data_IF_387611764479
#
_entry.id   IF_387611764479
#
_cell.length_a   1.000
_cell.length_b   1.000
_cell.length_c   1.000
_cell.angle_alpha   90.00
_cell.angle_beta   90.00
_cell.angle_gamma   90.00
#
_symmetry.space_group_name_H-M   'P 1'
#
loop_
_entity.id
_entity.type
_entity.pdbx_description
1 polymer ?
#
# COMPACT_ATOMS: atom_id res chain seq x y z
N UNK A 1 -3.42 -16.04 2.08
CA UNK A 1 -2.03 -16.44 2.35
C UNK A 1 -1.58 -15.30 2.02
N UNK A 2 0.08 -14.92 2.53
CA UNK A 2 0.93 -13.67 2.02
C UNK A 2 1.57 -14.55 0.92
N UNK A 3 1.49 -13.40 0.10
CA UNK A 3 2.09 -13.47 -1.10
C UNK A 3 3.51 -12.94 -1.54
N UNK A 4 4.00 -11.91 -0.79
CA UNK A 4 4.93 -10.58 -0.66
C UNK A 4 4.76 -10.05 0.47
N UNK A 5 5.63 -9.83 0.95
CA UNK A 5 6.14 -8.91 2.10
C UNK A 5 7.75 -8.39 1.81
N UNK A 6 8.19 -7.19 1.62
CA UNK A 6 9.32 -6.15 1.67
C UNK A 6 9.52 -5.14 1.16
N UNK A 7 10.54 -4.73 1.20
CA UNK A 7 10.88 -3.22 -0.34
C UNK A 7 10.75 -3.29 -1.68
N UNK A 8 9.52 -2.87 -2.16
CA UNK A 8 9.65 -3.04 -3.32
C UNK A 8 10.09 -1.85 -3.44
N UNK A 9 10.63 -1.67 -5.31
CA UNK A 9 11.02 -0.96 -5.80
C UNK A 9 10.83 -0.79 -6.93
N UNK A 10 10.08 0.68 -7.82
CA UNK A 10 9.66 0.59 -9.61
C UNK A 10 10.34 1.39 -9.80
N UNK A 11 10.13 1.46 -11.34
CA UNK A 11 11.56 2.44 -11.90
C UNK A 11 10.63 3.91 -12.43
N UNK A 12 9.57 4.48 -11.73
CA UNK A 12 9.03 5.65 -12.43
C UNK A 12 8.50 5.60 -13.92
N UNK A 13 8.31 6.60 -15.02
CA UNK A 13 8.41 6.81 -15.67
C UNK A 13 9.07 6.65 -16.55
N UNK A 14 10.54 6.21 -16.61
CA UNK A 14 11.79 5.71 -16.93
C UNK A 14 12.33 7.66 -17.10
N UNK A 15 13.59 6.95 -17.80
CA UNK A 15 14.80 8.37 -18.79
C UNK A 15 15.50 8.55 -17.67
N UNK A 16 16.61 9.26 -18.24
CA UNK A 16 17.65 9.52 -17.31
C UNK A 16 17.57 10.27 -16.14
N UNK A 17 16.72 10.79 -15.72
CA UNK A 17 16.04 11.21 -14.46
C UNK A 17 15.31 10.71 -13.59
N UNK A 18 14.82 9.21 -13.91
CA UNK A 18 13.95 8.59 -13.07
C UNK A 18 13.10 9.14 -12.58
N UNK A 19 12.24 10.12 -12.91
CA UNK A 19 11.42 10.79 -12.56
C UNK A 19 10.12 9.49 -11.64
N UNK A 20 9.60 9.93 -10.59
CA UNK A 20 8.80 9.47 -10.04
C UNK A 20 8.83 8.12 -9.78
N UNK A 21 10.42 7.60 -10.11
CA UNK A 21 10.56 6.34 -9.15
C UNK A 21 11.29 6.00 -7.81
N UNK A 22 11.38 5.32 -7.41
CA UNK A 22 10.88 5.16 -5.85
C UNK A 22 10.82 3.89 -5.02
N UNK A 23 10.92 3.97 -3.69
CA UNK A 23 10.70 2.37 -2.85
C UNK A 23 9.56 2.60 -1.61
N UNK A 24 9.11 1.45 -1.69
CA UNK A 24 7.96 1.57 -0.55
C UNK A 24 8.22 -0.17 0.16
N UNK A 25 7.62 0.35 1.77
CA UNK A 25 7.03 -1.24 2.21
C UNK A 25 5.78 -1.92 1.27
N UNK A 26 6.04 -3.05 1.07
CA UNK A 26 4.59 -3.73 0.65
C UNK A 26 4.48 -4.22 0.92
N UNK A 27 3.05 -5.18 0.96
CA UNK A 27 2.96 -6.35 1.49
C UNK A 27 1.48 -6.81 0.71
N UNK A 28 1.80 -8.08 -0.23
CA UNK A 28 1.06 -8.74 -0.70
C UNK A 28 -0.09 -9.76 -0.05
N UNK A 29 -1.55 -9.75 0.14
CA UNK A 29 -2.25 -10.98 0.75
C UNK A 29 -3.24 -11.56 -0.39
N UNK A 30 -2.78 -12.44 -0.70
CA UNK A 30 -4.11 -13.35 -1.34
C UNK A 30 -5.15 -14.27 -0.77
N UNK A 31 -6.13 -13.90 -0.57
CA UNK A 31 -7.38 -14.78 -0.02
C UNK A 31 -7.70 -15.71 -0.94
N UNK A 32 -8.14 -15.95 -1.89
CA UNK A 32 -8.96 -16.44 -3.53
C UNK A 32 -8.77 -17.95 -2.95
N UNK A 33 -8.30 -18.56 -2.06
CA UNK A 33 -8.32 -19.92 -2.19
C UNK A 33 -8.54 -20.81 -0.41
N UNK A 34 -8.76 -19.44 0.27
CA UNK A 34 -9.06 -20.13 1.78
C UNK A 34 -10.90 -20.32 1.61
N UNK A 35 -10.28 -21.74 2.02
CA UNK A 35 -11.89 -22.55 2.46
C UNK A 35 -11.97 -21.99 4.18
N UNK A 36 -13.76 -21.17 3.93
CA UNK A 36 -14.01 -20.87 5.19
C UNK A 36 -15.68 -20.77 4.81
N UNK A 37 -16.09 -21.37 6.04
CA UNK A 37 -17.83 -21.79 5.81
C UNK A 37 -18.99 -21.56 5.47
N UNK A 38 -18.71 -20.59 5.35
CA UNK A 38 -19.63 -19.69 5.01
C UNK A 38 -19.64 -18.86 3.41
N UNK A 39 -20.47 -18.41 3.23
CA UNK A 39 -20.59 -18.55 1.31
C UNK A 39 -20.43 -17.02 0.65
N UNK A 40 -19.53 -16.30 1.16
CA UNK A 40 -19.62 -14.78 0.90
C UNK A 40 -17.50 -14.84 0.26
N UNK A 41 -17.61 -14.66 -0.61
CA UNK A 41 -16.88 -14.61 -1.60
C UNK A 41 -16.36 -12.95 -1.44
N UNK A 42 -15.19 -12.85 -0.69
CA UNK A 42 -14.77 -11.48 -0.84
C UNK A 42 -14.80 -10.94 -2.16
N UNK A 43 -15.55 -9.69 -2.63
CA UNK A 43 -15.52 -9.33 -3.36
C UNK A 43 -13.59 -8.54 -3.94
N UNK A 44 -13.07 -8.42 -2.81
CA UNK A 44 -11.35 -7.85 -3.29
C UNK A 44 -10.58 -8.99 -2.36
N UNK A 45 -10.18 -10.13 -2.87
CA UNK A 45 -9.61 -10.66 -2.14
C UNK A 45 -8.19 -10.80 -2.20
N UNK A 46 -7.52 -10.15 -2.76
CA UNK A 46 -6.26 -9.55 -2.58
C UNK A 46 -5.52 -8.16 -1.48
N UNK A 47 -5.49 -8.03 -0.96
CA UNK A 47 -4.87 -7.10 -0.10
C UNK A 47 -3.67 -6.52 -0.08
N UNK A 48 -3.27 -5.00 -1.06
CA UNK A 48 -1.83 -4.77 -1.03
C UNK A 48 -2.06 -3.32 0.03
N UNK A 49 -1.01 -3.98 0.84
CA UNK A 49 -0.76 -2.71 1.66
C UNK A 49 0.60 -1.81 1.59
N UNK A 50 0.34 -0.80 1.15
CA UNK A 50 2.33 0.03 0.82
C UNK A 50 2.15 1.64 2.16
N UNK A 51 3.75 1.20 2.58
CA UNK A 51 4.24 2.34 3.65
C UNK A 51 5.40 2.69 3.01
N UNK A 52 5.46 4.10 3.50
CA UNK A 52 6.87 4.47 3.31
C UNK A 52 8.24 4.11 3.81
N UNK A 53 9.26 3.57 3.25
CA UNK A 53 10.02 3.46 4.13
C UNK A 53 10.75 4.22 4.74
N UNK A 54 11.16 3.71 5.98
CA UNK A 54 11.55 4.64 7.23
C UNK A 54 12.95 5.24 6.80
N UNK A 55 12.96 6.57 6.92
CA UNK A 55 14.44 6.98 6.05
C UNK A 55 15.11 7.64 7.33
N UNK A 56 16.24 7.17 7.52
CA UNK A 56 17.06 7.54 8.16
C UNK A 56 17.66 9.38 7.60
N UNK A 57 17.65 9.87 6.95
CA UNK A 57 17.72 11.27 6.05
C UNK A 57 16.94 11.51 4.71
N UNK A 58 16.66 12.52 4.30
CA UNK A 58 15.93 13.25 3.23
C UNK A 58 17.22 12.94 1.99
N UNK A 59 16.65 12.31 1.00
CA UNK A 59 17.46 12.40 -0.30
C UNK A 59 16.27 13.31 -1.39
N UNK A 60 17.17 13.85 -2.37
CA UNK A 60 16.59 14.90 -3.08
C UNK A 60 16.03 13.43 -4.58
N UNK A 61 14.78 14.14 -4.51
CA UNK A 61 13.91 12.64 -5.70
C UNK A 61 13.13 11.45 -5.14
N UNK A 62 13.51 11.73 -3.84
CA UNK A 62 11.96 10.56 -2.96
C UNK A 62 10.97 10.96 -3.02
N UNK A 63 9.91 10.14 -3.51
CA UNK A 63 8.54 10.63 -3.11
C UNK A 63 7.69 9.71 -2.35
N UNK A 64 7.43 10.33 -2.22
CA UNK A 64 6.29 9.29 -0.74
C UNK A 64 5.14 8.41 -1.49
N UNK A 65 4.61 8.00 -0.67
CA UNK A 65 3.50 6.66 -1.45
C UNK A 65 2.11 7.26 -1.72
N UNK A 66 2.14 8.44 -0.75
CA UNK A 66 0.79 9.29 -1.46
C UNK A 66 1.17 10.18 -2.77
N UNK A 67 2.28 10.32 -2.65
CA UNK A 67 2.38 11.21 -4.10
C UNK A 67 2.65 10.76 -5.31
N UNK A 68 3.00 9.38 -5.23
CA UNK A 68 2.99 8.28 -6.53
C UNK A 68 1.93 7.34 -6.20
N UNK A 69 0.61 6.90 -5.50
CA UNK A 69 0.10 6.20 -4.94
C UNK A 69 -0.65 5.68 -6.87
N UNK A 70 -0.57 6.27 -7.63
CA UNK A 70 -1.68 5.50 -8.47
C UNK A 70 -0.37 5.08 -9.48
N UNK A 71 0.92 5.69 -9.84
CA UNK A 71 2.08 4.87 -10.82
C UNK A 71 2.61 3.73 -9.65
N UNK A 72 2.63 3.74 -8.25
CA UNK A 72 2.62 2.18 -7.34
C UNK A 72 1.99 1.37 -7.73
N UNK A 73 0.68 1.47 -8.01
CA UNK A 73 -0.68 0.99 -7.51
C UNK A 73 -0.33 0.09 -9.09
N UNK A 74 -0.38 0.93 -10.15
CA UNK A 74 -0.07 0.58 -11.60
C UNK A 74 0.89 -0.52 -11.73
N UNK A 75 1.98 -0.12 -10.96
CA UNK A 75 3.41 -0.96 -10.92
C UNK A 75 3.49 -2.02 -10.50
N UNK A 76 2.70 -2.34 -9.43
CA UNK A 76 2.25 -3.24 -8.73
C UNK A 76 1.51 -4.28 -9.06
N UNK A 77 0.53 -3.62 -9.63
CA UNK A 77 -0.30 -4.52 -10.59
C UNK A 77 -0.07 -5.40 -11.91
N UNK A 78 1.04 -4.89 -12.03
CA UNK A 78 1.59 -5.41 -13.36
C UNK A 78 2.63 -6.23 -13.09
N UNK A 79 3.70 -6.16 -12.05
CA UNK A 79 4.68 -7.01 -11.57
C UNK A 79 4.23 -8.01 -11.12
N UNK A 80 2.91 -7.90 -10.33
CA UNK A 80 2.98 -8.98 -9.53
C UNK A 80 1.53 -9.78 -9.98
N UNK A 81 0.88 -9.95 -11.53
CA UNK A 81 0.38 -9.98 -12.25
C UNK A 81 -1.31 -10.28 -11.50
N UNK A 82 -1.81 -8.98 -11.14
CA UNK A 82 -2.46 -9.40 -10.18
C UNK A 82 -3.94 -8.74 -10.96
N UNK A 83 -4.78 -8.84 -10.30
CA UNK A 83 -6.23 -8.57 -10.77
C UNK A 83 -6.78 -7.22 -10.19
N UNK A 84 -6.78 -5.98 -11.18
CA UNK A 84 -7.10 -4.47 -9.85
C UNK A 84 -8.45 -5.01 -9.59
N UNK A 85 -9.51 -5.31 -10.21
CA UNK A 85 -10.63 -5.37 -9.95
C UNK A 85 -11.10 -6.03 -8.53
N UNK A 86 -10.30 -6.67 -8.30
CA UNK A 86 -9.80 -8.03 -6.99
C UNK A 86 -9.24 -7.59 -6.43
N UNK A 87 -8.25 -6.35 -6.11
CA UNK A 87 -7.72 -6.13 -5.05
C UNK A 87 -8.36 -4.66 -4.13
N UNK A 88 -8.02 -4.63 -3.29
CA UNK A 88 -8.12 -3.66 -1.93
C UNK A 88 -6.56 -3.26 -1.59
N UNK A 89 -6.15 -1.84 -2.01
CA UNK A 89 -5.57 -1.00 -2.25
C UNK A 89 -5.60 -0.40 -0.76
N UNK A 90 -4.45 -0.59 -0.03
CA UNK A 90 -3.92 -0.08 1.49
C UNK A 90 -2.90 0.93 1.87
N UNK A 91 -3.19 2.09 1.62
CA UNK A 91 -1.99 3.23 2.59
C UNK A 91 -2.11 2.90 3.93
N UNK A 92 -0.88 2.70 4.60
CA UNK A 92 -0.53 2.26 6.03
C UNK A 92 0.58 3.95 6.45
N UNK A 93 -0.05 4.48 7.18
CA UNK A 93 0.98 5.66 7.79
C UNK A 93 1.51 5.38 9.29
N UNK A 94 2.34 4.80 9.84
CA UNK A 94 2.82 4.72 11.22
C UNK A 94 2.56 6.07 12.31
N UNK A 95 2.17 5.74 13.27
CA UNK A 95 2.58 6.45 14.07
C UNK A 95 4.03 7.36 14.32
N UNK A 96 3.42 8.66 14.35
CA UNK A 96 5.44 9.35 13.94
C UNK A 96 5.36 10.40 15.64
N UNK A 97 5.96 10.57 15.63
CA UNK A 97 6.25 11.79 16.70
C UNK A 97 7.42 12.76 15.54
N UNK A 98 7.36 14.01 16.15
CA UNK A 98 7.37 15.11 15.68
C UNK A 98 7.71 16.55 16.23
N UNK A 99 8.39 17.21 15.88
CA UNK A 99 8.71 18.84 16.59
C UNK A 99 10.03 19.15 17.82
N UNK A 100 9.98 19.90 18.19
CA UNK A 100 11.18 20.09 18.95
C UNK A 100 10.97 19.10 20.16
N UNK A 101 11.53 18.19 20.32
CA UNK A 101 11.92 17.30 21.14
C UNK A 101 10.62 16.08 21.09
N UNK A 102 10.16 15.78 19.90
CA UNK A 102 9.03 15.03 20.30
C UNK A 102 7.29 14.87 20.51
N UNK A 103 7.31 16.24 20.69
CA UNK A 103 6.38 16.83 21.51
C UNK A 103 4.63 16.65 20.59
N UNK A 104 5.27 16.60 19.31
CA UNK A 104 4.27 16.27 18.66
C UNK A 104 3.54 14.95 18.39
N UNK A 105 2.64 14.62 18.16
CA UNK A 105 2.23 12.96 17.44
C UNK A 105 0.54 12.91 16.54
N UNK A 106 1.50 11.99 15.76
CA UNK A 106 0.20 12.21 14.45
C UNK A 106 0.24 10.25 15.03
N UNK A 107 -0.85 10.24 15.01
CA UNK A 107 -1.53 8.60 14.83
C UNK A 107 -1.45 7.89 13.97
N UNK A 108 -1.32 6.43 14.40
CA UNK A 108 -1.54 5.40 13.12
C UNK A 108 -2.81 5.63 12.41
N UNK A 109 -2.81 5.34 11.26
CA UNK A 109 -3.64 5.37 10.38
C UNK A 109 -3.80 4.57 9.21
N UNK A 110 -4.60 3.99 8.60
CA UNK A 110 -4.46 3.12 7.24
C UNK A 110 -5.80 4.01 6.42
N UNK A 111 -5.75 4.05 5.27
CA UNK A 111 -6.37 4.64 4.35
C UNK A 111 -6.70 3.49 3.40
N UNK A 112 -8.21 3.12 2.54
CA UNK A 112 -8.78 2.65 1.55
C UNK A 112 -8.50 3.58 0.17
N UNK A 113 -7.98 3.01 -0.43
CA UNK A 113 -7.58 3.90 -1.78
C UNK A 113 -8.07 3.05 -3.02
N UNK A 114 -9.42 3.83 -3.92
CA UNK A 114 -10.03 3.06 -4.60
C UNK A 114 -9.42 4.01 -5.95
N UNK A 115 -9.42 3.29 -6.88
CA UNK A 115 -8.56 3.87 -8.22
C UNK A 115 -9.51 3.79 -9.43
N UNK A 116 -9.72 4.50 -10.69
CA UNK A 116 -10.19 4.33 -11.91
C UNK A 116 -9.26 3.80 -12.33
N UNK A 117 -9.82 2.26 -13.36
CA UNK A 117 -8.37 2.11 -14.05
C UNK A 117 -8.77 1.89 -15.61
N UNK A 118 -7.99 2.71 -16.69
CA UNK A 118 -7.82 2.66 -17.74
C UNK A 118 -6.70 2.50 -18.66
N UNK A 119 -6.20 1.53 -19.45
CA UNK A 119 -5.54 1.36 -19.62
C UNK A 119 -4.13 0.48 -19.07
N UNK A 120 -5.06 0.01 -18.48
CA UNK A 120 -3.84 -0.91 -17.35
C UNK A 120 -3.15 0.15 -15.95
N UNK A 121 -3.60 1.36 -16.26
CA UNK A 121 -3.33 2.20 -15.29
C UNK A 121 -4.21 2.84 -14.32
N UNK A 122 -3.75 2.94 -12.48
CA UNK A 122 -4.65 3.55 -11.75
C UNK A 122 -4.39 5.14 -12.04
N UNK A 123 -5.51 5.53 -11.45
CA UNK A 123 -6.13 7.13 -12.02
C UNK A 123 -7.08 7.36 -11.05
N UNK A 124 -6.86 8.61 -10.49
CA UNK A 124 -8.31 9.19 -10.01
C UNK A 124 -8.16 8.75 -8.82
N UNK A 125 -6.85 8.51 -7.72
CA UNK A 125 -7.11 8.07 -6.95
C UNK A 125 -8.24 8.51 -5.80
N UNK A 126 -8.90 7.83 -5.16
CA UNK A 126 -9.83 8.55 -4.20
C UNK A 126 -10.01 7.78 -2.67
N UNK A 127 -9.29 8.66 -1.24
CA UNK A 127 -9.03 8.25 -0.33
C UNK A 127 -10.27 8.24 0.47
N UNK A 128 -10.18 7.26 1.22
CA UNK A 128 -10.98 6.84 2.48
C UNK A 128 -10.29 6.45 3.77
N UNK A 129 -10.72 6.97 4.87
CA UNK A 129 -10.26 6.05 6.11
C UNK A 129 -10.59 5.02 6.31
N UNK A 130 -9.59 3.72 7.24
CA UNK A 130 -10.26 2.82 7.23
C UNK A 130 -11.08 3.04 9.17
N UNK A 131 -12.35 2.47 8.81
CA UNK A 131 -13.20 2.06 10.36
C UNK A 131 -11.95 1.34 11.27
N UNK A 132 -12.31 1.83 12.66
CA UNK A 132 -11.68 1.49 13.69
C UNK A 132 -11.59 -0.35 13.06
N UNK A 133 -12.50 -1.07 13.22
CA UNK A 133 -12.71 -2.81 13.21
C UNK A 133 -11.68 -2.84 12.00
N UNK A 134 -11.92 -2.36 10.75
CA UNK A 134 -10.61 -2.54 9.48
C UNK A 134 -9.42 -2.47 9.80
N UNK A 135 -8.91 -1.24 10.68
CA UNK A 135 -7.97 -0.99 10.91
C UNK A 135 -6.99 -1.87 12.10
N UNK A 136 -7.72 -2.06 12.62
CA UNK A 136 -7.46 -4.07 13.94
C UNK A 136 -7.07 -4.30 12.93
N UNK A 137 -8.18 -5.01 12.06
CA UNK A 137 -7.90 -6.25 11.03
C UNK A 137 -6.20 -6.35 10.49
N UNK A 138 -6.27 -5.25 9.82
CA UNK A 138 -5.16 -4.77 8.57
C UNK A 138 -4.09 -4.73 9.63
N UNK A 139 -3.87 -4.20 11.18
CA UNK A 139 -3.20 -4.04 11.61
C UNK A 139 -2.77 -5.55 12.21
N UNK A 140 -3.31 -5.81 12.49
CA UNK A 140 -3.25 -7.79 13.14
C UNK A 140 -2.81 -8.94 11.79
N UNK A 141 -3.00 -8.33 10.68
CA UNK A 141 -2.15 -8.91 9.46
C UNK A 141 -0.71 -8.84 8.98
N UNK A 142 -0.90 -7.12 9.61
CA UNK A 142 0.68 -6.97 9.22
C UNK A 142 1.47 -7.11 11.23
N UNK A 143 1.05 -7.77 11.81
CA UNK A 143 1.47 -8.29 13.18
C UNK A 143 1.99 -9.82 12.81
N UNK A 144 0.78 -10.33 12.25
CA UNK A 144 0.81 -11.63 11.67
C UNK A 144 2.17 -12.30 10.82
N UNK A 145 2.07 -11.16 9.80
CA UNK A 145 2.90 -11.39 8.60
C UNK A 145 4.82 -11.25 9.14
N UNK A 146 5.10 -10.88 10.38
CA UNK A 146 6.24 -10.51 10.97
C UNK A 146 6.74 -12.24 11.82
N UNK A 147 7.11 -12.48 11.01
CA UNK A 147 7.78 -14.09 11.32
C UNK A 147 9.35 -14.04 10.77
#
# INVERSE_FOLDING_TARGET
MKRYEGVYNWDGWGGKLRLASGSCMLWIFDFAGEKKKDNLMFLKPILAIVRDVPKTSPSFGEVSIRSCVGHIATSVVRDFGLDPQRMLWVEHYPRTRYGSGDERLIEEAFFLTDFEWSEGRALSPKRREASPGMADQIRGLLKKGAL
#
